data_IF_514952556601
#
_entry.id   IF_514952556601
#
_cell.length_a   1.000
_cell.length_b   1.000
_cell.length_c   1.000
_cell.angle_alpha   90.00
_cell.angle_beta   90.00
_cell.angle_gamma   90.00
#
_symmetry.space_group_name_H-M   'P 1'
#
loop_
_entity.id
_entity.type
_entity.pdbx_description
1 polymer ?
#
# COMPACT_ATOMS: atom_id res chain seq x y z
N UNK A 1 22.49 -9.24 14.24
CA UNK A 1 21.94 -9.09 12.53
C UNK A 1 21.83 -8.07 12.00
N UNK A 2 22.86 -8.17 10.38
CA UNK A 2 23.36 -6.59 10.24
C UNK A 2 22.59 -5.41 9.61
N UNK A 3 22.91 -4.16 10.15
CA UNK A 3 21.97 -2.92 10.31
C UNK A 3 21.56 -2.57 8.40
N UNK A 4 22.53 -3.40 7.51
CA UNK A 4 22.11 -3.18 5.89
C UNK A 4 20.90 -4.15 5.61
N UNK A 5 20.57 -5.40 6.03
CA UNK A 5 19.53 -6.06 6.46
C UNK A 5 18.31 -5.45 6.43
N UNK A 6 18.25 -5.04 7.53
CA UNK A 6 17.35 -4.70 8.04
C UNK A 6 16.98 -2.91 7.08
N UNK A 7 17.96 -2.59 7.09
CA UNK A 7 17.36 -1.35 5.89
C UNK A 7 16.63 -2.14 4.59
N UNK A 8 17.62 -3.11 4.14
CA UNK A 8 17.10 -3.87 2.87
C UNK A 8 15.49 -4.21 2.92
N UNK A 9 15.23 -4.34 4.18
CA UNK A 9 13.74 -5.19 4.56
C UNK A 9 13.01 -4.04 4.67
N UNK A 10 13.02 -2.71 5.15
CA UNK A 10 12.78 -1.78 5.29
C UNK A 10 11.88 -1.44 4.06
N UNK A 11 13.21 -0.78 3.13
CA UNK A 11 13.02 -0.64 1.74
C UNK A 11 12.22 -1.64 0.85
N UNK A 12 12.46 -2.70 1.10
CA UNK A 12 11.45 -3.57 0.05
C UNK A 12 10.27 -3.82 1.52
N UNK A 13 10.00 -3.78 2.31
CA UNK A 13 8.42 -3.94 2.69
C UNK A 13 7.31 -2.55 2.99
N UNK A 14 8.33 -1.46 2.33
CA UNK A 14 7.66 -0.18 1.99
C UNK A 14 7.61 0.04 0.61
N UNK A 15 8.49 -0.51 -0.13
CA UNK A 15 7.55 -1.29 -1.68
C UNK A 15 6.32 -1.63 -2.14
N UNK A 16 6.58 -2.89 -1.53
CA UNK A 16 5.63 -3.74 -1.36
C UNK A 16 4.06 -2.89 -0.79
N UNK A 17 4.11 -2.17 0.12
CA UNK A 17 3.02 -1.45 0.64
C UNK A 17 2.69 -0.53 -0.32
N UNK A 18 3.51 0.39 -0.62
CA UNK A 18 3.11 1.55 -1.98
C UNK A 18 2.21 0.61 -2.88
N UNK A 19 3.01 -0.53 -3.57
CA UNK A 19 2.01 -0.98 -4.66
C UNK A 19 1.34 -1.50 -4.42
N UNK A 20 0.72 -2.09 -3.24
CA UNK A 20 -0.47 -3.08 -3.15
C UNK A 20 -1.34 -1.48 -2.88
N UNK A 21 -1.08 -0.81 -1.87
CA UNK A 21 -1.59 0.21 -1.97
C UNK A 21 -2.73 1.09 -3.16
N UNK A 22 -1.10 0.85 -4.22
CA UNK A 22 -1.72 1.72 -5.11
C UNK A 22 -2.66 0.50 -6.50
N UNK A 23 -2.69 -0.56 -6.03
CA UNK A 23 -3.37 -1.43 -7.03
C UNK A 23 -4.63 -1.54 -5.97
N UNK A 24 -4.83 -1.28 -4.66
CA UNK A 24 -6.32 -1.17 -4.07
C UNK A 24 -6.91 -0.14 -4.54
N UNK A 25 -6.21 1.41 -5.31
CA UNK A 25 -6.78 2.50 -5.52
C UNK A 25 -7.57 2.36 -6.99
N UNK A 26 -6.68 1.39 -7.35
CA UNK A 26 -7.41 0.91 -9.03
C UNK A 26 -8.67 0.13 -9.03
N UNK A 27 -8.42 -0.58 -7.92
CA UNK A 27 -9.80 -1.57 -7.75
C UNK A 27 -10.79 -1.19 -6.97
N UNK A 28 -10.55 0.05 -6.23
CA UNK A 28 -11.59 1.21 -5.73
C UNK A 28 -12.22 1.80 -6.47
N UNK A 29 -11.56 2.43 -7.57
CA UNK A 29 -12.28 3.38 -8.42
C UNK A 29 -12.76 2.12 -9.61
N UNK A 30 -12.75 1.08 -9.88
CA UNK A 30 -13.42 0.33 -11.13
C UNK A 30 -14.85 -0.40 -10.13
N UNK A 31 -15.50 0.04 -9.20
CA UNK A 31 -16.39 -0.39 -8.00
C UNK A 31 -16.52 -1.73 -7.72
N UNK A 32 -14.96 -2.14 -7.15
CA UNK A 32 -15.10 -3.28 -6.51
C UNK A 32 -15.17 -2.68 -4.90
N UNK A 33 -16.00 -4.15 -4.11
CA UNK A 33 -16.55 -4.01 -2.96
C UNK A 33 -15.57 -4.14 -2.07
N UNK A 34 -14.38 -3.96 -2.03
CA UNK A 34 -13.73 -4.31 -1.15
C UNK A 34 -13.73 -3.32 0.64
N UNK A 35 -14.03 -3.31 1.53
CA UNK A 35 -14.32 -2.81 2.61
C UNK A 35 -14.38 -1.43 3.01
N UNK A 36 -15.69 -0.39 2.75
CA UNK A 36 -15.79 0.45 2.13
C UNK A 36 -14.77 1.09 3.46
N UNK A 37 -14.04 1.30 4.20
CA UNK A 37 -12.89 1.63 4.80
C UNK A 37 -11.90 1.68 4.27
N UNK A 38 -11.36 0.74 3.75
CA UNK A 38 -10.07 1.11 3.27
C UNK A 38 -9.66 1.86 1.69
N UNK A 39 -10.76 1.49 1.14
CA UNK A 39 -10.61 2.50 0.11
C UNK A 39 -10.76 3.87 0.68
N UNK A 40 -11.86 4.26 1.29
CA UNK A 40 -11.53 5.57 2.06
C UNK A 40 -10.70 5.91 2.58
N UNK A 41 -9.95 5.33 3.52
CA UNK A 41 -8.41 5.15 3.90
C UNK A 41 -7.30 5.73 3.14
N UNK A 42 -7.51 4.84 1.43
CA UNK A 42 -6.53 4.91 0.69
C UNK A 42 -6.49 6.29 -0.04
N UNK A 43 -8.05 6.92 0.00
CA UNK A 43 -8.66 8.13 -0.79
C UNK A 43 -8.01 9.54 -0.38
N UNK A 44 -7.57 9.44 1.19
CA UNK A 44 -7.18 10.23 1.78
C UNK A 44 -5.34 9.97 1.66
N UNK A 45 -4.87 9.12 1.75
CA UNK A 45 -3.78 9.39 1.12
C UNK A 45 -3.41 10.62 -0.53
N UNK A 46 -2.87 11.11 -0.38
CA UNK A 46 -2.34 11.51 -2.03
C UNK A 46 -1.41 10.96 -2.45
N UNK A 47 -1.26 9.93 -2.81
CA UNK A 47 -0.33 9.41 -3.85
C UNK A 47 -1.06 9.43 -5.25
#
# INVERSE_FOLDING_TARGET
MKLKTLGTLLLIGAACIALYLLALNSYCDQGGNFTLGMCSVTSFIPF
#
